data_IF_025547447811
#
_entry.id   IF_025547447811
#
_cell.length_a   1.000
_cell.length_b   1.000
_cell.length_c   1.000
_cell.angle_alpha   90.00
_cell.angle_beta   90.00
_cell.angle_gamma   90.00
#
_symmetry.space_group_name_H-M   'P 1'
#
loop_
_entity.id
_entity.type
_entity.pdbx_description
1 polymer ?
#
# COMPACT_ATOMS: atom_id res chain seq x y z
N UNK A 1 55.27 -27.26 -68.12
CA UNK A 1 56.14 -26.62 -67.86
C UNK A 1 55.83 -25.41 -67.79
N UNK A 2 56.45 -24.95 -66.77
CA UNK A 2 56.68 -23.26 -66.72
C UNK A 2 55.81 -23.08 -65.78
N UNK A 3 56.05 -22.68 -64.42
CA UNK A 3 55.12 -22.10 -62.82
C UNK A 3 55.62 -20.52 -63.52
N UNK A 4 54.48 -20.02 -63.20
CA UNK A 4 54.36 -18.39 -62.54
C UNK A 4 53.85 -18.11 -61.62
N UNK A 5 54.67 -17.50 -60.40
CA UNK A 5 53.95 -16.83 -59.14
C UNK A 5 53.78 -15.54 -59.51
N UNK A 6 52.38 -15.43 -58.71
CA UNK A 6 51.85 -14.29 -58.99
C UNK A 6 51.47 -14.05 -57.20
N UNK A 7 51.97 -12.83 -56.69
CA UNK A 7 52.14 -12.40 -54.98
C UNK A 7 50.87 -11.49 -55.36
N UNK A 8 49.74 -12.01 -54.30
CA UNK A 8 48.85 -10.98 -54.35
C UNK A 8 49.22 -10.54 -52.88
N UNK A 9 49.25 -9.07 -52.94
CA UNK A 9 48.99 -7.89 -52.13
C UNK A 9 48.29 -8.34 -50.93
N UNK A 10 48.76 -8.90 -49.36
CA UNK A 10 47.16 -8.49 -48.47
C UNK A 10 46.97 -7.04 -48.06
N UNK A 11 45.87 -6.37 -48.37
CA UNK A 11 45.49 -5.12 -47.75
C UNK A 11 44.64 -5.41 -46.77
N UNK A 12 45.01 -4.77 -45.76
CA UNK A 12 44.62 -5.15 -44.24
C UNK A 12 43.80 -4.09 -43.67
N UNK A 13 42.11 -3.78 -44.02
CA UNK A 13 41.38 -3.02 -43.93
C UNK A 13 40.79 -3.57 -42.53
N UNK A 14 41.31 -2.39 -41.41
CA UNK A 14 41.15 -2.12 -40.16
C UNK A 14 39.67 -1.32 -40.25
N UNK A 15 38.98 -2.14 -39.47
CA UNK A 15 37.36 -1.83 -39.51
C UNK A 15 37.14 -1.32 -38.25
N UNK A 16 37.43 -0.19 -37.50
CA UNK A 16 37.05 -0.03 -36.38
C UNK A 16 35.48 0.16 -36.53
N UNK A 17 35.52 -0.77 -35.30
CA UNK A 17 33.82 -1.20 -34.67
C UNK A 17 33.46 -0.34 -33.69
N UNK A 18 33.24 1.40 -34.32
CA UNK A 18 32.60 2.31 -33.18
C UNK A 18 31.36 2.29 -32.50
N UNK A 19 31.48 1.33 -31.06
CA UNK A 19 30.45 0.85 -30.12
C UNK A 19 29.32 1.98 -29.97
N UNK A 20 28.53 2.25 -30.39
CA UNK A 20 27.51 2.81 -29.86
C UNK A 20 27.09 2.25 -28.53
N UNK A 21 27.18 2.38 -27.34
CA UNK A 21 26.67 2.23 -26.39
C UNK A 21 25.63 3.30 -26.12
N UNK A 22 24.80 2.73 -26.48
CA UNK A 22 23.60 3.28 -26.43
C UNK A 22 22.90 3.18 -24.55
N UNK A 23 23.26 4.39 -23.06
CA UNK A 23 22.76 4.03 -22.25
C UNK A 23 21.39 4.49 -22.42
N UNK A 24 20.63 3.31 -22.49
CA UNK A 24 19.43 3.64 -22.02
C UNK A 24 19.16 4.24 -20.35
N UNK A 25 19.26 5.06 -20.35
CA UNK A 25 18.49 5.82 -19.28
C UNK A 25 17.38 5.29 -18.67
N UNK A 26 16.85 4.44 -18.06
CA UNK A 26 15.33 3.73 -17.59
C UNK A 26 15.30 4.94 -16.71
N UNK A 27 14.62 6.05 -16.84
CA UNK A 27 13.71 6.82 -15.54
C UNK A 27 12.82 5.71 -15.23
N UNK A 28 13.86 5.05 -14.15
CA UNK A 28 12.65 4.51 -12.74
C UNK A 28 11.84 5.56 -12.33
N UNK A 29 10.93 6.03 -12.84
CA UNK A 29 9.87 7.02 -12.22
C UNK A 29 10.12 5.93 -10.84
N UNK A 30 10.80 6.88 -9.78
CA UNK A 30 10.64 6.87 -8.31
C UNK A 30 9.65 6.96 -8.02
N UNK A 31 8.43 6.52 -7.89
CA UNK A 31 6.90 7.01 -6.81
C UNK A 31 7.47 7.58 -5.80
N UNK A 32 7.94 6.26 -5.36
CA UNK A 32 8.18 6.61 -3.68
C UNK A 32 9.10 7.64 -3.06
N UNK A 33 9.50 8.44 -4.01
CA UNK A 33 10.14 9.99 -4.11
C UNK A 33 9.07 11.22 -3.41
N UNK A 34 8.00 10.84 -4.19
CA UNK A 34 6.95 11.82 -4.07
C UNK A 34 6.37 12.17 -3.03
N UNK A 35 6.21 10.61 -2.22
CA UNK A 35 5.78 10.31 -0.63
C UNK A 35 6.54 11.24 0.84
N UNK A 36 7.84 11.65 -0.05
CA UNK A 36 8.46 12.00 1.24
C UNK A 36 9.00 13.08 0.87
N UNK A 37 8.28 13.96 -0.19
CA UNK A 37 8.25 15.53 -0.66
C UNK A 37 7.08 16.37 -0.16
N UNK A 38 6.00 15.87 1.11
CA UNK A 38 5.30 16.66 1.06
C UNK A 38 3.94 15.98 1.17
N UNK A 39 3.69 14.88 0.21
CA UNK A 39 2.02 14.50 0.59
C UNK A 39 1.61 13.87 1.52
N UNK A 40 0.11 13.50 1.62
CA UNK A 40 -0.34 13.42 2.63
C UNK A 40 0.02 11.75 3.08
N UNK A 41 -0.03 11.65 4.21
CA UNK A 41 0.75 10.28 4.68
C UNK A 41 -0.14 10.07 5.95
N UNK A 42 -0.51 8.66 5.97
CA UNK A 42 -0.99 7.53 6.86
C UNK A 42 -0.40 6.71 7.80
N UNK A 43 -0.21 6.51 9.10
CA UNK A 43 0.19 5.64 9.90
C UNK A 43 -1.18 4.92 10.56
N UNK A 44 -0.90 3.48 11.35
CA UNK A 44 -1.67 2.90 12.04
C UNK A 44 -1.16 2.58 13.26
N UNK A 45 -1.61 2.98 14.12
CA UNK A 45 -0.90 2.65 15.22
C UNK A 45 -2.00 1.47 15.81
N UNK A 46 -0.96 -0.07 16.24
CA UNK A 46 -1.97 -1.17 16.95
C UNK A 46 -0.71 -1.89 17.54
N UNK A 47 -0.75 -2.71 18.61
CA UNK A 47 -1.52 -2.36 19.51
C UNK A 47 -1.94 -0.65 19.67
N UNK A 48 -3.14 -0.48 20.36
CA UNK A 48 -3.37 1.17 21.29
C UNK A 48 -2.43 1.05 22.29
N UNK A 49 -2.02 1.89 22.83
CA UNK A 49 -1.41 2.49 24.45
C UNK A 49 -2.27 2.19 24.99
N UNK A 50 -2.75 1.27 26.18
CA UNK A 50 -3.52 1.25 27.06
C UNK A 50 -4.17 2.43 28.12
N UNK A 51 -2.77 3.18 28.12
CA UNK A 51 -2.64 4.17 28.80
C UNK A 51 -3.60 5.79 28.18
N UNK A 52 -3.64 5.65 26.84
CA UNK A 52 -4.33 6.35 26.34
C UNK A 52 -6.00 6.23 26.39
N UNK A 53 -6.22 7.11 27.85
CA UNK A 53 -7.86 7.24 28.01
C UNK A 53 -8.91 7.16 26.87
N UNK A 54 -8.15 8.45 26.12
CA UNK A 54 -9.49 8.75 25.11
C UNK A 54 -9.80 8.04 23.93
N UNK A 55 -8.26 7.11 23.67
CA UNK A 55 -8.04 5.78 22.52
C UNK A 55 -9.24 4.81 22.96
N UNK A 56 -9.48 4.57 24.25
CA UNK A 56 -9.94 3.78 24.79
C UNK A 56 -11.34 3.00 24.28
N UNK A 57 -10.90 1.55 23.60
CA UNK A 57 -12.27 1.32 23.19
C UNK A 57 -12.47 1.26 21.64
N UNK A 58 -11.41 2.05 20.99
CA UNK A 58 -10.82 1.63 19.24
C UNK A 58 -10.26 0.31 19.27
N UNK A 59 -10.47 -0.02 17.94
CA UNK A 59 -9.72 -0.74 17.50
C UNK A 59 -8.03 -0.74 17.23
N UNK A 60 -8.21 0.56 16.89
CA UNK A 60 -6.76 0.76 16.00
C UNK A 60 -6.66 2.82 15.83
N UNK A 61 -5.82 2.97 15.96
CA UNK A 61 -5.70 4.55 15.68
C UNK A 61 -5.30 4.77 14.28
N UNK A 62 -5.67 6.29 13.90
CA UNK A 62 -5.36 6.55 12.07
C UNK A 62 -4.42 7.60 12.64
N UNK A 63 -2.95 7.80 12.36
CA UNK A 63 -2.82 8.95 12.54
C UNK A 63 -2.81 9.89 10.86
N UNK A 64 -2.69 10.98 10.37
CA UNK A 64 -2.76 11.56 9.53
C UNK A 64 -1.69 13.17 9.79
N UNK A 65 -0.70 12.71 8.56
CA UNK A 65 -0.04 13.98 7.87
C UNK A 65 0.27 14.54 6.93
N UNK A 66 1.03 15.80 7.50
CA UNK A 66 1.22 16.35 5.76
C UNK A 66 2.59 17.30 6.40
N UNK A 67 3.50 17.10 5.53
CA UNK A 67 5.03 17.38 5.76
C UNK A 67 5.46 17.02 6.93
N UNK A 68 5.24 15.48 7.21
CA UNK A 68 5.76 15.27 8.70
C UNK A 68 4.92 15.73 10.26
N UNK A 69 4.39 16.89 9.43
CA UNK A 69 3.62 17.40 10.83
C UNK A 69 2.06 16.74 11.22
N UNK A 70 1.99 16.37 12.04
CA UNK A 70 0.00 15.48 12.36
C UNK A 70 -0.76 16.94 11.90
N UNK A 71 -2.12 16.53 11.11
CA UNK A 71 -2.29 17.31 10.72
C UNK A 71 -4.04 16.59 10.31
N UNK A 72 -5.06 17.44 10.68
CA UNK A 72 -6.44 16.67 10.31
C UNK A 72 -6.70 16.68 8.76
N UNK A 73 -6.46 15.99 8.50
CA UNK A 73 -6.58 15.82 6.91
C UNK A 73 -8.58 15.07 6.85
N UNK A 74 -9.33 14.78 6.36
CA UNK A 74 -10.33 14.60 6.35
C UNK A 74 -10.29 13.00 5.96
N UNK A 75 -10.95 12.27 7.01
CA UNK A 75 -10.56 10.83 7.43
C UNK A 75 -12.29 10.09 6.65
N UNK A 76 -12.02 9.45 5.93
CA UNK A 76 -13.19 8.59 5.62
C UNK A 76 -12.95 6.70 5.95
N UNK A 77 -13.79 6.19 5.98
CA UNK A 77 -13.28 5.25 6.91
C UNK A 77 -14.81 3.70 6.20
N UNK A 78 -14.59 2.62 6.13
CA UNK A 78 -15.66 1.45 5.88
C UNK A 78 -14.60 0.11 6.04
N UNK A 79 -15.63 -0.41 6.54
CA UNK A 79 -15.37 -2.16 6.68
C UNK A 79 -16.01 -2.67 5.32
N UNK A 80 -15.04 -3.60 4.96
CA UNK A 80 -15.76 -4.46 3.89
C UNK A 80 -15.11 -5.81 4.32
N UNK A 81 -16.40 -6.67 4.59
CA UNK A 81 -16.36 -7.83 4.70
C UNK A 81 -17.02 -9.04 3.94
N UNK A 82 -16.79 -10.38 4.66
CA UNK A 82 -17.26 -11.30 4.00
C UNK A 82 -17.98 -11.83 5.17
N UNK A 83 -19.30 -12.10 5.06
CA UNK A 83 -20.10 -12.91 6.55
C UNK A 83 -20.66 -13.81 6.08
N UNK A 84 -20.28 -15.04 6.16
CA UNK A 84 -21.45 -16.47 5.47
C UNK A 84 -21.19 -16.39 4.17
N UNK A 85 -20.42 -16.20 3.60
CA UNK A 85 -19.42 -15.55 1.67
C UNK A 85 -20.33 -14.58 1.44
N UNK A 86 -21.28 -14.17 2.39
CA UNK A 86 -21.63 -12.70 1.50
C UNK A 86 -20.79 -11.58 2.11
N UNK A 87 -20.66 -10.80 0.99
CA UNK A 87 -20.43 -8.99 1.22
C UNK A 87 -21.27 -8.69 1.61
N UNK A 88 -20.41 -7.75 2.72
CA UNK A 88 -21.07 -6.90 3.55
C UNK A 88 -20.39 -5.44 3.28
N UNK A 89 -21.01 -4.17 3.83
CA UNK A 89 -20.14 -3.05 3.77
C UNK A 89 -20.86 -2.32 4.98
N UNK A 90 -19.61 -1.74 5.64
CA UNK A 90 -20.62 -0.84 6.49
C UNK A 90 -19.40 0.46 6.66
N UNK A 91 -20.27 1.58 6.66
CA UNK A 91 -19.51 2.81 6.82
C UNK A 91 -19.42 3.19 8.25
N UNK A 92 -18.07 3.64 8.56
CA UNK A 92 -17.35 3.89 9.85
C UNK A 92 -17.46 5.46 9.65
N UNK A 93 -17.70 6.14 11.22
CA UNK A 93 -17.14 7.35 11.81
C UNK A 93 -15.97 7.27 12.43
N UNK A 94 -15.01 7.28 12.20
CA UNK A 94 -13.53 7.83 12.87
C UNK A 94 -13.60 9.00 13.62
N UNK A 95 -13.53 8.74 15.07
CA UNK A 95 -13.77 9.90 15.80
C UNK A 95 -12.63 10.91 16.03
N UNK A 96 -12.42 11.53 15.66
CA UNK A 96 -11.10 12.95 16.14
C UNK A 96 -10.78 13.17 17.51
N UNK A 97 -9.44 12.13 18.27
CA UNK A 97 -9.15 12.70 19.51
C UNK A 97 -7.97 13.95 19.57
N UNK A 98 -7.07 13.57 18.49
CA UNK A 98 -6.40 15.10 18.90
C UNK A 98 -5.94 15.14 17.27
N UNK A 99 -5.10 16.52 16.79
CA UNK A 99 -4.58 17.09 15.90
C UNK A 99 -4.04 15.49 15.49
N UNK A 100 -4.47 15.38 13.69
CA UNK A 100 -4.28 14.49 13.31
C UNK A 100 -4.38 12.75 13.35
N UNK A 101 -5.23 12.76 14.69
CA UNK A 101 -5.20 11.62 15.09
C UNK A 101 -7.13 10.99 15.35
N UNK A 102 -6.97 9.79 15.21
CA UNK A 102 -8.33 9.10 14.43
C UNK A 102 -8.87 7.96 15.07
N UNK A 103 -9.51 7.57 15.94
CA UNK A 103 -10.27 6.08 16.75
C UNK A 103 -11.08 5.41 15.71
N UNK A 104 -10.88 4.33 15.21
CA UNK A 104 -11.55 3.25 14.45
C UNK A 104 -11.94 1.98 15.59
N UNK A 105 -13.04 2.15 15.43
CA UNK A 105 -13.95 1.55 16.57
C UNK A 105 -14.58 0.58 15.58
N UNK A 106 -14.78 -0.67 15.89
CA UNK A 106 -15.56 -2.39 15.78
C UNK A 106 -16.88 -1.94 15.73
N UNK A 107 -17.49 -1.56 14.34
CA UNK A 107 -18.57 -1.06 14.38
C UNK A 107 -19.82 -1.95 13.46
N UNK A 108 -19.25 -3.42 12.96
CA UNK A 108 -19.52 -4.34 11.92
C UNK A 108 -19.77 -5.26 12.94
N UNK A 109 -19.40 -6.03 13.54
CA UNK A 109 -19.74 -7.20 14.53
C UNK A 109 -18.29 -8.00 14.48
N UNK A 110 -19.05 -8.79 15.62
CA UNK A 110 -17.61 -9.88 15.08
C UNK A 110 -17.50 -11.78 14.57
N UNK A 111 -18.97 -11.67 13.50
CA UNK A 111 -18.79 -12.48 12.57
C UNK A 111 -17.65 -12.24 10.90
N UNK A 112 -16.83 -13.34 10.64
CA UNK A 112 -16.83 -13.06 9.40
C UNK A 112 -15.21 -12.66 8.95
N UNK A 113 -14.34 -12.23 8.10
CA UNK A 113 -13.44 -11.96 7.49
C UNK A 113 -13.59 -10.04 6.79
N UNK A 114 -13.01 -9.81 7.85
CA UNK A 114 -13.11 -8.33 7.49
C UNK A 114 -11.44 -7.15 6.77
N UNK A 115 -11.77 -6.29 6.17
CA UNK A 115 -10.85 -4.98 5.85
C UNK A 115 -11.87 -3.86 6.19
N UNK A 116 -10.88 -2.84 6.87
CA UNK A 116 -11.18 -1.49 7.12
C UNK A 116 -10.08 -1.07 6.24
N UNK A 117 -11.29 -0.27 5.26
CA UNK A 117 -10.39 0.87 4.28
C UNK A 117 -10.11 2.09 5.09
N UNK A 118 -9.68 2.82 4.89
CA UNK A 118 -8.82 4.02 5.30
C UNK A 118 -8.53 5.34 4.74
N UNK A 119 -9.69 6.33 3.75
CA UNK A 119 -8.88 7.28 2.83
C UNK A 119 -8.73 8.37 3.77
N UNK A 120 -7.12 9.27 3.53
CA UNK A 120 -7.12 10.58 4.30
C UNK A 120 -7.09 10.94 3.20
N UNK A 121 -7.68 12.25 2.67
CA UNK A 121 -7.77 13.13 1.90
C UNK A 121 -7.42 14.68 1.82
N UNK A 122 -6.20 14.97 1.54
CA UNK A 122 -5.71 16.65 1.77
C UNK A 122 -6.65 17.47 0.63
N UNK A 123 -7.03 18.65 0.98
CA UNK A 123 -8.09 19.33 -0.06
C UNK A 123 -7.49 19.66 -1.33
N UNK A 124 -6.01 20.59 -0.61
CA UNK A 124 -4.92 21.69 -1.71
C UNK A 124 -3.91 21.52 -1.63
N UNK A 125 -2.91 20.59 -2.64
CA UNK A 125 -3.55 20.20 -3.77
C UNK A 125 -4.36 18.76 -3.40
N UNK A 126 -5.16 18.61 -4.30
CA UNK A 126 -6.24 17.64 -3.69
C UNK A 126 -5.17 16.25 -3.65
N UNK A 127 -5.02 15.74 -3.01
CA UNK A 127 -4.42 14.33 -3.34
C UNK A 127 -5.18 13.67 -1.48
N UNK A 128 -5.33 12.08 -2.33
CA UNK A 128 -5.60 11.10 -1.26
C UNK A 128 -4.81 9.89 -1.25
N UNK A 129 -4.60 9.25 0.09
CA UNK A 129 -4.05 8.38 0.20
C UNK A 129 -4.70 7.05 1.25
N UNK A 130 -4.56 5.91 0.94
CA UNK A 130 -5.25 4.59 1.71
C UNK A 130 -4.35 3.74 2.37
N UNK A 131 -5.04 3.49 3.71
CA UNK A 131 -4.48 2.49 4.33
C UNK A 131 -5.68 1.65 4.23
N UNK A 132 -5.06 0.38 4.41
CA UNK A 132 -6.13 -1.24 4.68
C UNK A 132 -5.49 -2.11 5.98
N UNK A 133 -6.61 -2.40 6.91
CA UNK A 133 -6.25 -2.72 8.04
C UNK A 133 -7.39 -4.45 7.69
N UNK A 134 -6.39 -5.23 7.67
CA UNK A 134 -7.14 -6.74 7.59
C UNK A 134 -7.64 -7.12 9.01
N UNK A 135 -8.62 -7.06 9.52
CA UNK A 135 -9.09 -7.87 10.89
C UNK A 135 -9.69 -9.15 10.85
N UNK A 136 -9.26 -9.93 12.14
CA UNK A 136 -9.80 -11.54 11.72
C UNK A 136 -11.31 -11.89 12.41
N UNK A 137 -11.25 -12.94 12.41
CA UNK A 137 -12.93 -13.40 13.05
C UNK A 137 -12.91 -13.04 14.38
N UNK A 138 -11.59 -12.87 15.42
CA UNK A 138 -11.60 -12.70 16.61
C UNK A 138 -11.75 -11.20 17.03
N UNK A 139 -11.67 -10.18 16.00
CA UNK A 139 -11.41 -8.76 15.96
C UNK A 139 -10.53 -8.31 15.85
N UNK A 140 -9.14 -9.21 15.95
CA UNK A 140 -7.94 -8.93 16.46
C UNK A 140 -7.19 -8.44 15.12
N UNK A 141 -6.71 -7.16 15.18
CA UNK A 141 -5.83 -6.02 13.82
C UNK A 141 -4.97 -7.30 13.55
N UNK A 142 -4.91 -7.54 12.11
CA UNK A 142 -3.87 -8.39 11.28
C UNK A 142 -2.98 -7.28 10.56
N UNK A 143 -2.67 -7.82 9.20
CA UNK A 143 -1.94 -6.86 8.56
C UNK A 143 -2.25 -5.53 7.90
N UNK A 144 -1.53 -4.82 8.61
CA UNK A 144 -1.58 -3.10 7.98
C UNK A 144 -0.66 -3.12 6.24
N UNK A 145 -1.68 -2.69 5.09
CA UNK A 145 -1.31 -2.65 3.68
C UNK A 145 -1.27 -1.05 3.76
N UNK A 146 -0.45 -0.23 3.29
CA UNK A 146 -0.49 0.85 2.46
C UNK A 146 -0.60 0.60 0.84
N UNK A 147 -1.47 0.53 0.12
CA UNK A 147 -1.16 0.53 -1.72
C UNK A 147 -1.10 1.49 -2.24
N UNK A 148 -0.26 1.56 -3.53
CA UNK A 148 0.27 2.28 -3.86
C UNK A 148 -0.78 2.71 -4.71
N UNK A 149 -1.69 2.62 -4.98
CA UNK A 149 -2.70 2.98 -5.37
C UNK A 149 -4.35 2.96 -4.46
N UNK A 150 -5.23 3.51 -5.23
CA UNK A 150 -6.73 2.73 -4.27
C UNK A 150 -6.96 1.67 -5.34
N UNK A 151 -7.54 0.85 -3.94
CA UNK A 151 -8.02 -0.78 -4.47
C UNK A 151 -9.80 -0.37 -4.66
N UNK A 152 -9.44 -0.77 -5.96
CA UNK A 152 -10.70 -1.04 -6.46
C UNK A 152 -11.63 -2.15 -5.59
N UNK A 153 -13.14 -2.39 -5.91
CA UNK A 153 -14.29 -2.97 -5.15
C UNK A 153 -13.62 -4.37 -5.25
N UNK A 154 -13.60 -4.95 -6.35
CA UNK A 154 -12.68 -6.17 -6.84
C UNK A 154 -11.62 -6.35 -6.48
N UNK A 155 -10.53 -5.66 -5.85
CA UNK A 155 -9.30 -5.99 -5.37
C UNK A 155 -9.38 -6.57 -3.84
N UNK A 156 -10.24 -5.66 -2.99
CA UNK A 156 -10.76 -5.82 -2.23
C UNK A 156 -12.15 -7.26 -2.24
N UNK A 157 -12.37 -7.18 -2.48
CA UNK A 157 -13.42 -8.76 -3.03
C UNK A 157 -12.32 -10.18 -3.06
N UNK A 158 -11.08 -9.84 -3.81
CA UNK A 158 -10.07 -10.88 -4.15
C UNK A 158 -9.54 -11.08 -2.55
N UNK A 159 -9.01 -10.13 -1.97
CA UNK A 159 -8.68 -10.11 -1.08
C UNK A 159 -9.35 -10.84 0.40
N UNK A 160 -10.42 -10.18 0.72
CA UNK A 160 -11.11 -11.39 1.15
C UNK A 160 -11.42 -12.84 1.15
N UNK A 161 -11.77 -12.67 -0.41
CA UNK A 161 -11.95 -14.22 -0.73
C UNK A 161 -10.75 -15.10 -0.09
N UNK A 162 -9.49 -14.52 -0.71
CA UNK A 162 -8.54 -15.33 -0.62
C UNK A 162 -8.13 -15.36 0.90
N UNK A 163 -8.52 -14.64 2.04
CA UNK A 163 -8.27 -14.55 3.91
C UNK A 163 -9.10 -15.55 4.62
N UNK A 164 -10.58 -15.94 3.65
CA UNK A 164 -11.46 -16.69 3.94
C UNK A 164 -11.39 -17.98 3.89
N UNK A 165 -10.89 -18.19 2.89
CA UNK A 165 -10.47 -19.40 2.31
C UNK A 165 -8.83 -19.97 2.71
N UNK A 166 -8.41 -19.24 3.37
CA UNK A 166 -6.60 -19.66 4.16
C UNK A 166 -7.21 -20.30 5.15
N UNK A 167 -6.18 -21.72 5.67
CA UNK A 167 -6.36 -22.55 6.99
C UNK A 167 -5.55 -21.41 8.06
N UNK A 168 -6.52 -21.28 8.86
CA UNK A 168 -6.59 -20.88 10.24
C UNK A 168 -4.98 -20.81 10.80
N UNK A 169 -4.33 -20.22 10.69
CA UNK A 169 -2.92 -20.29 11.26
C UNK A 169 -3.14 -20.58 13.04
N UNK A 170 -3.26 -21.52 13.45
CA UNK A 170 -3.17 -21.61 15.14
C UNK A 170 -1.89 -21.44 15.17
N UNK A 171 -1.45 -20.20 15.66
CA UNK A 171 -0.20 -19.79 16.36
C UNK A 171 -0.13 -20.80 16.83
N UNK A 172 1.31 -21.93 16.89
CA UNK A 172 1.99 -22.34 18.04
C UNK A 172 2.82 -21.58 19.06
N UNK A 173 2.37 -21.31 20.29
CA UNK A 173 3.02 -21.55 21.21
C UNK A 173 4.24 -21.78 22.00
#
# INVERSE_FOLDING_TARGET
MSITRSRAARTVMAASLGGAILLLSGAASSSHAAWFKGGPWISIETPINPYDAPARGALFLVHTFHHAVPTNLAVEARAEGLVDGQRRTVSLSPSALRTGTFAVRNEWGAKGTWSVLIVATQPAPKASIQAVVDVGADGSVGRVTLPQRMMTAADVERSLRARAGAPVRVGAR
#
